data_IF_358016910439
#
_entry.id   IF_358016910439
#
_cell.length_a   1.000
_cell.length_b   1.000
_cell.length_c   1.000
_cell.angle_alpha   90.00
_cell.angle_beta   90.00
_cell.angle_gamma   90.00
#
_symmetry.space_group_name_H-M   'P 1'
#
loop_
_entity.id
_entity.type
_entity.pdbx_description
1 polymer ?
#
# COMPACT_ATOMS: atom_id res chain seq x y z
N UNK A 1 9.79 13.83 16.08
CA UNK A 1 10.33 12.50 15.77
C UNK A 1 9.99 11.78 14.88
N UNK A 2 10.92 11.13 14.30
CA UNK A 2 9.91 10.59 13.23
C UNK A 2 9.18 9.02 13.43
N UNK A 3 8.55 9.00 12.51
CA UNK A 3 7.66 7.47 12.22
C UNK A 3 8.33 6.26 11.96
N UNK A 4 9.87 6.14 11.86
CA UNK A 4 10.68 5.50 11.54
C UNK A 4 11.07 5.21 12.90
N UNK A 5 11.19 6.20 13.91
CA UNK A 5 11.91 6.07 15.20
C UNK A 5 10.98 5.45 16.07
N UNK A 6 9.27 5.93 16.35
CA UNK A 6 8.46 5.48 16.44
C UNK A 6 7.84 3.73 16.50
N UNK A 7 8.56 3.47 15.57
CA UNK A 7 7.76 1.73 14.73
C UNK A 7 9.18 1.12 14.88
N UNK A 8 9.92 1.24 14.40
CA UNK A 8 11.14 0.54 14.30
C UNK A 8 12.50 0.92 15.49
N UNK A 9 12.58 1.57 15.93
CA UNK A 9 13.41 2.43 17.05
C UNK A 9 14.51 2.85 16.44
N UNK A 10 14.57 3.37 15.17
CA UNK A 10 16.14 3.79 14.74
C UNK A 10 15.26 4.99 14.42
N UNK A 11 16.90 6.07 15.36
CA UNK A 11 17.08 7.47 14.96
C UNK A 11 17.47 7.60 13.57
N UNK A 12 17.14 8.50 12.99
CA UNK A 12 17.74 8.44 11.29
C UNK A 12 18.75 9.50 11.97
N UNK A 13 19.05 10.26 12.29
CA UNK A 13 20.28 10.44 13.03
C UNK A 13 21.61 10.03 13.30
N UNK A 14 21.02 8.66 13.54
CA UNK A 14 22.55 7.63 14.03
C UNK A 14 22.58 7.23 12.81
N UNK A 15 23.43 7.50 12.26
CA UNK A 15 23.61 6.51 10.68
C UNK A 15 25.19 5.58 10.39
N UNK A 16 24.70 4.42 10.46
CA UNK A 16 25.50 3.33 9.19
C UNK A 16 25.36 3.54 8.23
N UNK A 17 26.31 3.92 7.57
CA UNK A 17 26.59 4.07 5.95
C UNK A 17 25.97 2.46 5.52
N UNK A 18 24.12 2.95 4.29
CA UNK A 18 24.01 1.32 4.49
C UNK A 18 23.14 0.75 5.47
N UNK A 19 22.56 1.40 6.18
CA UNK A 19 21.60 0.62 7.19
C UNK A 19 20.06 0.04 6.10
N UNK A 20 20.37 -0.60 5.31
CA UNK A 20 18.75 -0.82 4.37
C UNK A 20 17.69 -1.49 5.46
N UNK A 21 16.48 -0.58 5.46
CA UNK A 21 15.46 -0.35 5.52
C UNK A 21 14.00 -1.03 5.27
N UNK A 22 14.43 -1.51 3.70
CA UNK A 22 13.35 -2.60 3.08
C UNK A 22 14.45 -3.27 2.37
N UNK A 23 14.14 -4.97 2.19
CA UNK A 23 14.39 -5.65 1.45
C UNK A 23 13.10 -6.10 0.18
N UNK A 24 13.15 -5.99 -0.52
CA UNK A 24 12.19 -6.90 -1.85
C UNK A 24 12.59 -7.16 -2.43
N UNK A 25 12.20 -8.72 -2.72
CA UNK A 25 12.30 -9.37 -3.90
C UNK A 25 11.10 -9.68 -4.30
N UNK A 26 10.53 -8.95 -5.86
CA UNK A 26 9.62 -9.56 -6.61
C UNK A 26 9.13 -10.87 -7.02
N UNK A 27 7.77 -10.84 -7.45
CA UNK A 27 7.10 -12.63 -7.81
C UNK A 27 7.52 -13.05 -9.16
N UNK A 28 8.39 -12.28 -9.77
CA UNK A 28 8.22 -12.31 -11.34
C UNK A 28 9.87 -13.57 -10.93
N UNK A 29 10.05 -14.87 -11.88
CA UNK A 29 11.27 -15.23 -11.77
C UNK A 29 10.61 -16.37 -12.91
N UNK A 30 11.88 -16.88 -13.17
CA UNK A 30 11.84 -18.12 -14.25
C UNK A 30 13.11 -18.56 -13.65
N UNK A 31 12.97 -20.18 -14.29
CA UNK A 31 13.77 -21.02 -13.99
C UNK A 31 15.64 -20.77 -13.15
N UNK A 32 15.61 -20.19 -13.15
CA UNK A 32 17.26 -19.27 -12.91
C UNK A 32 17.00 -18.32 -11.83
N UNK A 33 16.31 -17.30 -12.07
CA UNK A 33 16.60 -16.32 -11.07
C UNK A 33 15.22 -15.56 -10.93
N UNK A 34 14.92 -14.80 -9.76
CA UNK A 34 13.85 -14.27 -9.34
C UNK A 34 14.61 -12.71 -10.26
N UNK A 35 13.74 -12.19 -11.30
CA UNK A 35 13.87 -10.78 -12.25
C UNK A 35 14.09 -9.21 -10.99
N UNK A 36 13.04 -8.67 -10.09
CA UNK A 36 12.55 -8.15 -9.99
C UNK A 36 13.26 -8.40 -8.20
N UNK A 37 14.61 -7.33 -7.99
CA UNK A 37 14.87 -7.47 -6.34
C UNK A 37 14.82 -5.30 -6.14
N UNK A 38 15.07 -5.38 -4.85
CA UNK A 38 15.20 -3.90 -4.62
C UNK A 38 15.57 -3.80 -2.83
N UNK A 39 16.77 -3.19 -2.52
CA UNK A 39 17.61 -3.04 -1.46
C UNK A 39 17.16 -1.59 -1.71
N UNK A 40 16.65 -1.02 -0.48
CA UNK A 40 15.77 0.29 0.33
C UNK A 40 16.29 1.15 1.29
N UNK A 41 17.35 2.01 1.63
CA UNK A 41 17.95 2.26 2.46
C UNK A 41 16.22 3.40 3.57
N UNK A 42 17.47 3.45 4.56
CA UNK A 42 15.91 4.08 5.65
C UNK A 42 15.80 5.78 4.77
N UNK A 43 16.72 5.95 4.58
CA UNK A 43 16.72 7.50 3.95
C UNK A 43 15.48 7.60 3.00
N UNK A 44 15.42 7.05 1.84
CA UNK A 44 14.82 6.33 0.59
C UNK A 44 13.13 5.81 1.04
N UNK A 45 13.17 5.05 1.99
CA UNK A 45 12.27 4.67 2.61
C UNK A 45 10.76 5.79 3.48
N UNK A 46 12.01 6.41 3.97
CA UNK A 46 11.08 7.98 4.71
C UNK A 46 10.81 8.48 3.28
N UNK A 47 11.45 8.62 2.54
CA UNK A 47 11.11 10.04 1.34
C UNK A 47 9.71 9.06 1.17
N UNK A 48 9.80 8.16 0.89
CA UNK A 48 8.55 7.41 -0.15
C UNK A 48 7.54 7.60 0.59
N UNK A 49 7.28 6.90 2.18
CA UNK A 49 6.45 6.88 2.96
C UNK A 49 5.84 8.48 3.26
N UNK A 50 6.77 9.54 2.91
CA UNK A 50 6.02 11.44 3.10
C UNK A 50 5.41 11.51 1.56
N UNK A 51 6.45 11.16 0.56
CA UNK A 51 5.28 10.89 -1.20
C UNK A 51 4.02 10.27 -0.87
N UNK A 52 3.94 8.76 -0.78
CA UNK A 52 2.53 8.24 -0.52
C UNK A 52 1.82 9.19 0.78
N UNK A 53 2.12 9.61 1.79
CA UNK A 53 1.31 10.15 2.99
C UNK A 53 0.59 11.86 2.33
N UNK A 54 1.84 12.14 1.63
CA UNK A 54 0.72 13.21 0.88
C UNK A 54 -0.11 13.23 -0.22
N UNK A 55 0.03 11.88 -1.18
CA UNK A 55 -0.59 11.63 -1.93
C UNK A 55 -2.25 11.24 -1.55
N UNK A 56 -2.37 10.61 -0.07
CA UNK A 56 -3.12 9.45 0.43
C UNK A 56 -4.20 11.08 1.06
N UNK A 57 -3.55 12.82 1.41
CA UNK A 57 -4.07 13.28 2.29
C UNK A 57 -4.44 14.79 1.07
N UNK A 58 -4.21 15.09 -0.55
CA UNK A 58 -4.56 15.68 -1.00
C UNK A 58 -5.86 16.09 -0.98
N UNK A 59 -5.86 17.44 -1.39
CA UNK A 59 -7.30 18.30 -1.51
C UNK A 59 -8.05 18.03 -2.46
N UNK A 60 -7.98 16.93 -3.23
CA UNK A 60 -8.61 16.14 -4.39
C UNK A 60 -8.90 14.55 -3.50
N UNK A 61 -8.71 14.48 -2.57
CA UNK A 61 -9.45 12.95 -1.92
C UNK A 61 -10.54 13.17 -1.57
N UNK A 62 -11.14 12.49 -1.83
CA UNK A 62 -12.68 12.32 -1.16
C UNK A 62 -12.90 12.27 0.21
N UNK A 63 -13.35 13.32 1.02
CA UNK A 63 -13.41 14.38 2.38
C UNK A 63 -14.73 14.62 2.21
N UNK A 64 -15.27 13.04 3.29
CA UNK A 64 -16.16 13.58 3.20
C UNK A 64 -16.64 14.23 4.61
N UNK A 65 -17.76 14.62 5.25
CA UNK A 65 -18.06 15.70 6.94
C UNK A 65 -17.24 14.37 7.58
N UNK A 66 -16.10 15.32 8.03
CA UNK A 66 -15.09 15.28 9.12
C UNK A 66 -15.55 13.85 10.29
N UNK A 67 -16.12 12.70 10.13
CA UNK A 67 -16.52 11.56 10.62
C UNK A 67 -15.14 10.50 10.95
N UNK A 68 -14.84 9.53 11.76
CA UNK A 68 -14.56 8.48 11.75
C UNK A 68 -14.09 7.25 10.48
N UNK A 69 -15.51 7.41 9.86
CA UNK A 69 -15.31 6.87 8.45
C UNK A 69 -14.27 7.38 7.52
N UNK A 70 -14.13 8.88 7.50
CA UNK A 70 -13.65 9.36 6.21
C UNK A 70 -12.01 8.99 6.89
N UNK A 71 -11.81 8.37 7.84
CA UNK A 71 -10.45 7.93 8.14
C UNK A 71 -9.99 6.52 7.31
N UNK A 72 -10.85 6.22 6.75
CA UNK A 72 -10.52 4.52 6.20
C UNK A 72 -10.51 4.92 5.43
N UNK A 73 -9.26 3.85 4.87
CA UNK A 73 -8.28 3.77 2.89
C UNK A 73 -8.49 2.10 3.31
N UNK A 74 -8.76 1.90 2.03
CA UNK A 74 -8.69 -0.03 1.99
C UNK A 74 -7.29 -0.06 1.19
N UNK A 75 -5.74 -0.42 1.70
CA UNK A 75 -5.04 -1.30 0.65
C UNK A 75 -5.13 -2.34 -0.26
N UNK A 76 -5.47 -2.37 -1.09
CA UNK A 76 -5.69 -3.91 -2.22
C UNK A 76 -4.26 -4.04 -2.75
N UNK A 77 -3.09 -4.47 -1.88
CA UNK A 77 -1.62 -4.40 -2.55
C UNK A 77 -1.31 -6.12 -2.67
N UNK A 78 -0.96 -6.21 -3.51
CA UNK A 78 -0.08 -8.00 -3.74
C UNK A 78 1.62 -7.43 -2.38
N UNK A 79 2.06 -8.58 -2.75
CA UNK A 79 3.36 -8.44 -1.83
C UNK A 79 4.18 -7.40 -2.48
N UNK A 80 3.89 -6.23 -2.92
CA UNK A 80 4.85 -5.39 -3.63
C UNK A 80 5.56 -4.04 -2.09
N UNK A 81 6.97 -3.83 -3.00
CA UNK A 81 7.60 -3.02 -1.67
C UNK A 81 6.53 -1.54 -1.38
N UNK A 82 5.52 -0.97 -2.74
CA UNK A 82 4.91 -0.35 -1.76
C UNK A 82 3.65 -0.51 -0.76
N UNK A 83 3.39 -2.37 -0.26
CA UNK A 83 2.66 -2.59 0.56
C UNK A 83 2.78 -2.32 2.05
N UNK A 84 3.96 -2.42 2.13
CA UNK A 84 4.66 -2.01 3.91
C UNK A 84 5.08 0.06 4.05
N UNK A 85 5.06 0.34 2.87
CA UNK A 85 5.27 1.83 2.60
C UNK A 85 3.86 3.04 3.00
N UNK A 86 3.08 2.16 2.40
CA UNK A 86 1.31 2.80 1.98
C UNK A 86 0.83 2.32 3.64
N UNK A 87 1.23 1.49 4.46
CA UNK A 87 0.80 1.09 5.82
C UNK A 87 1.90 2.18 6.83
N UNK A 88 2.76 2.27 6.47
CA UNK A 88 3.50 3.37 7.40
C UNK A 88 2.97 4.75 6.99
N UNK A 89 2.49 5.25 5.65
CA UNK A 89 2.71 6.22 5.35
C UNK A 89 0.66 6.65 5.64
N UNK A 90 -0.24 5.76 5.81
CA UNK A 90 -1.40 5.87 6.23
C UNK A 90 -1.37 5.83 8.06
N UNK A 91 -0.14 5.00 8.49
CA UNK A 91 -0.37 5.27 10.03
C UNK A 91 0.49 6.83 10.17
N UNK A 92 1.29 7.41 9.21
CA UNK A 92 1.43 9.01 9.51
C UNK A 92 0.69 9.77 9.23
N UNK A 93 -0.35 9.49 8.57
CA UNK A 93 -1.35 10.44 8.25
C UNK A 93 -2.66 10.33 9.58
N UNK A 94 -2.39 9.37 9.94
CA UNK A 94 -3.79 9.10 11.04
C UNK A 94 -4.85 8.22 10.15
N UNK A 95 -4.54 7.63 9.51
CA UNK A 95 -5.35 7.37 8.30
C UNK A 95 -5.53 5.27 8.74
N UNK A 96 -6.96 4.72 8.88
CA UNK A 96 -6.95 3.64 9.15
C UNK A 96 -6.88 2.48 8.06
N UNK A 97 -5.98 1.90 7.73
CA UNK A 97 -5.86 0.97 6.48
C UNK A 97 -6.51 -0.07 6.96
N UNK A 98 -7.10 -0.72 5.77
CA UNK A 98 -7.95 -1.99 5.88
C UNK A 98 -7.01 -2.48 4.75
N UNK A 99 -5.98 -3.72 5.46
CA UNK A 99 -4.97 -4.14 4.53
C UNK A 99 -6.02 -5.51 3.57
N UNK A 100 -6.14 -6.18 2.11
CA UNK A 100 -6.37 -6.94 1.74
C UNK A 100 -5.74 -7.99 0.62
N UNK A 101 -5.00 -8.63 0.40
CA UNK A 101 -4.04 -9.44 -0.58
C UNK A 101 -5.28 -9.51 -1.85
N UNK A 102 -4.92 -9.07 -2.68
CA UNK A 102 -5.89 -9.45 -3.85
C UNK A 102 -5.58 -10.70 -4.60
N UNK A 103 -4.72 -11.70 -4.50
CA UNK A 103 -4.43 -12.59 -5.07
C UNK A 103 -5.14 -13.56 -4.28
N UNK A 104 -5.51 -13.36 -3.21
CA UNK A 104 -5.78 -14.56 -2.22
C UNK A 104 -7.40 -14.04 -1.82
N UNK A 105 -7.73 -12.72 -1.86
CA UNK A 105 -9.58 -12.47 -1.56
C UNK A 105 -10.28 -12.65 -2.96
N UNK A 106 -11.55 -13.17 -2.35
CA UNK A 106 -12.24 -13.38 -3.20
C UNK A 106 -13.61 -12.41 -3.70
N UNK A 107 -13.93 -12.15 -4.65
CA UNK A 107 -14.55 -10.72 -5.46
C UNK A 107 -15.69 -10.28 -4.13
N UNK A 108 -16.18 -11.29 -3.75
CA UNK A 108 -17.86 -11.28 -2.35
C UNK A 108 -17.24 -10.76 -1.20
N UNK A 109 -15.82 -11.00 -0.99
CA UNK A 109 -15.12 -10.98 0.12
C UNK A 109 -14.98 -9.26 0.18
N UNK A 110 -14.03 -8.66 -0.94
CA UNK A 110 -13.73 -7.49 -1.35
C UNK A 110 -15.12 -6.42 -1.61
N UNK A 111 -16.23 -6.83 -1.79
CA UNK A 111 -17.62 -6.39 -1.53
C UNK A 111 -18.24 -6.29 -0.20
N UNK A 112 -18.41 -7.20 0.15
CA UNK A 112 -18.70 -7.01 1.90
C UNK A 112 -17.42 -5.74 2.33
N UNK A 113 -16.46 -5.96 2.23
CA UNK A 113 -15.72 -5.03 3.09
C UNK A 113 -15.83 -3.89 2.26
N UNK A 114 -15.91 -3.31 1.19
CA UNK A 114 -16.17 -2.11 0.67
C UNK A 114 -17.09 -1.61 1.71
N UNK A 115 -18.81 -2.53 1.60
CA UNK A 115 -20.12 -1.93 1.67
C UNK A 115 -19.87 -1.56 3.64
N UNK A 116 -19.31 -2.54 3.84
CA UNK A 116 -18.98 -2.64 4.98
C UNK A 116 -18.30 -1.57 6.07
N UNK A 117 -17.07 -1.62 5.19
CA UNK A 117 -15.91 -0.24 5.62
C UNK A 117 -16.19 0.87 5.29
N UNK A 118 -16.58 1.47 4.31
CA UNK A 118 -16.75 2.84 3.28
C UNK A 118 -15.33 3.61 3.41
N UNK A 119 -14.61 2.61 2.58
CA UNK A 119 -13.02 3.29 2.93
C UNK A 119 -13.15 4.56 1.57
N UNK A 120 -12.75 5.67 1.76
CA UNK A 120 -13.01 6.48 1.32
C UNK A 120 -11.79 6.54 -0.21
N UNK A 121 -11.02 5.96 0.02
CA UNK A 121 -9.56 5.78 -0.89
C UNK A 121 -9.29 4.45 -1.05
N UNK A 122 -9.07 3.79 -2.13
CA UNK A 122 -8.83 2.25 -2.21
C UNK A 122 -7.23 2.58 -3.11
N UNK A 123 -6.39 1.82 -2.51
CA UNK A 123 -4.78 1.84 -2.94
C UNK A 123 -5.00 0.52 -3.79
N UNK A 124 -4.58 0.50 -4.90
CA UNK A 124 -4.35 -0.62 -5.79
C UNK A 124 -3.04 -0.92 -6.68
N UNK A 125 -2.81 -1.74 -7.77
CA UNK A 125 -2.00 -1.79 -8.55
C UNK A 125 -3.04 -2.21 -9.69
N UNK A 126 -2.42 -1.62 -11.17
CA UNK A 126 -3.11 -2.44 -12.45
C UNK A 126 -2.92 -4.15 -12.39
N UNK A 127 -1.85 -4.25 -12.37
CA UNK A 127 -1.62 -5.59 -12.56
C UNK A 127 -0.52 -6.19 -11.42
N UNK A 128 -0.26 -7.04 -11.27
CA UNK A 128 1.52 -8.08 -10.49
C UNK A 128 1.46 -9.06 -11.28
N UNK A 129 3.17 -9.26 -11.27
CA UNK A 129 3.60 -10.61 -11.86
C UNK A 129 3.55 -11.57 -10.76
N UNK A 130 3.09 -12.69 -11.18
CA UNK A 130 3.24 -13.86 -10.22
C UNK A 130 3.62 -15.34 -10.77
N UNK A 131 4.80 -15.80 -11.03
CA UNK A 131 6.01 -16.35 -11.14
C UNK A 131 5.84 -15.90 -13.20
N UNK A 132 5.78 -16.67 -13.78
CA UNK A 132 5.35 -16.07 -15.35
C UNK A 132 4.05 -15.48 -15.95
N UNK A 133 3.00 -15.71 -15.05
CA UNK A 133 1.63 -15.29 -15.37
C UNK A 133 1.31 -13.28 -14.80
N UNK A 134 1.15 -13.14 -15.71
CA UNK A 134 0.74 -11.65 -15.18
C UNK A 134 -0.80 -11.33 -15.13
N UNK A 135 -0.70 -11.11 -13.31
CA UNK A 135 -2.62 -11.06 -13.04
C UNK A 135 -2.70 -9.16 -13.06
N UNK A 136 -4.03 -9.06 -13.70
CA UNK A 136 -4.80 -8.11 -13.49
C UNK A 136 -5.57 -7.68 -12.34
N UNK A 137 -5.04 -6.63 -11.52
CA UNK A 137 -5.99 -6.62 -10.17
C UNK A 137 -7.06 -5.30 -10.47
N UNK A 138 -6.08 -4.37 -10.57
CA UNK A 138 -7.51 -3.36 -11.09
C UNK A 138 -8.93 -3.68 -11.64
N UNK A 139 -8.85 -4.50 -12.64
CA UNK A 139 -10.36 -5.11 -13.26
C UNK A 139 -10.98 -5.66 -11.88
N UNK A 140 -10.28 -5.87 -10.58
CA UNK A 140 -11.18 -6.50 -9.40
C UNK A 140 -12.06 -5.37 -8.57
N UNK A 141 -11.71 -4.50 -9.19
CA UNK A 141 -11.75 -2.78 -8.06
C UNK A 141 -13.03 -1.98 -9.33
N UNK A 142 -12.50 -2.11 -10.45
CA UNK A 142 -13.50 -1.25 -11.42
C UNK A 142 -14.72 -1.96 -12.10
N UNK A 143 -14.99 -3.11 -12.15
CA UNK A 143 -15.90 -3.62 -12.37
C UNK A 143 -17.25 -2.93 -11.51
N UNK A 144 -17.32 -2.18 -10.50
CA UNK A 144 -18.41 -1.86 -9.84
C UNK A 144 -18.72 -0.66 -9.80
N UNK A 145 -17.81 0.48 -10.18
CA UNK A 145 -18.06 1.77 -10.12
C UNK A 145 -19.04 1.93 -11.12
N UNK A 146 -19.81 1.14 -11.95
CA UNK A 146 -20.98 1.30 -12.83
C UNK A 146 -22.42 0.61 -12.68
N UNK A 147 -22.44 0.35 -11.25
CA UNK A 147 -23.81 0.03 -10.49
C UNK A 147 -23.80 1.15 -9.63
N UNK A 148 -23.87 2.74 -9.47
CA UNK A 148 -24.06 3.75 -8.73
C UNK A 148 -25.53 4.54 -9.66
N UNK A 149 -26.62 3.42 -9.92
CA UNK A 149 -28.14 4.75 -10.52
C UNK A 149 -29.40 3.41 -9.47
#
# INVERSE_FOLDING_TARGET
>A
MSLLKKCIGLDPNIRKPLDIGLIWEGNYWDDKDVHDCCDVDWETCEILVRKIAKALVLPTSPIDNGGIENKKILIFLPKVMQLPLTILAAYRVGLIGIVMDPLVSKNKVLEKIIMCEKPRIVVTVDAVWQAQELIEIKSKVEVRSIYEY
#
